data_IF_228959239785
#
_entry.id   IF_228959239785
#
_cell.length_a   1.000
_cell.length_b   1.000
_cell.length_c   1.000
_cell.angle_alpha   90.00
_cell.angle_beta   90.00
_cell.angle_gamma   90.00
#
_symmetry.space_group_name_H-M   'P 1'
#
loop_
_entity.id
_entity.type
_entity.pdbx_description
1 polymer ?
#
# COMPACT_ATOMS: atom_id res chain seq x y z
N UNK A 1 -7.73 18.11 1.16
CA UNK A 1 -6.12 17.93 1.67
C UNK A 1 -4.90 18.69 0.06
N UNK A 2 -4.25 19.47 0.47
CA UNK A 2 -3.50 20.07 -0.59
C UNK A 2 -2.53 19.51 -1.70
N UNK A 3 -3.38 18.97 -2.62
CA UNK A 3 -2.65 17.60 -3.11
C UNK A 3 -1.81 18.52 -4.16
N UNK A 4 -1.53 19.74 -4.24
CA UNK A 4 -1.10 20.72 -5.05
C UNK A 4 0.78 21.16 -4.53
N UNK A 5 0.91 20.92 -3.25
CA UNK A 5 2.14 21.02 -2.25
C UNK A 5 2.87 19.56 -2.36
N UNK A 6 2.37 18.49 -2.28
CA UNK A 6 2.59 17.22 -2.63
C UNK A 6 3.19 16.70 -3.65
N UNK A 7 4.78 16.35 -4.06
CA UNK A 7 5.40 16.00 -5.19
C UNK A 7 5.57 14.38 -5.83
N UNK A 8 5.03 13.56 -4.54
CA UNK A 8 5.26 12.37 -4.33
C UNK A 8 5.21 11.61 -2.96
N UNK A 9 4.78 10.61 -3.00
CA UNK A 9 4.77 9.97 -1.57
C UNK A 9 5.73 8.60 -1.41
N UNK A 10 5.73 8.34 -0.26
CA UNK A 10 6.53 7.28 -0.48
C UNK A 10 6.47 6.53 1.23
N UNK A 11 5.61 5.33 0.93
CA UNK A 11 5.76 4.18 1.60
C UNK A 11 6.35 3.19 2.22
N UNK A 12 7.11 3.36 3.15
CA UNK A 12 8.20 2.12 3.51
C UNK A 12 7.32 1.20 4.76
N UNK A 13 7.48 0.12 3.86
CA UNK A 13 6.89 -0.99 5.11
C UNK A 13 5.61 -0.09 5.16
N UNK A 14 4.14 0.39 4.53
CA UNK A 14 2.99 0.43 5.06
C UNK A 14 2.35 -0.41 5.65
N UNK A 15 1.07 -0.23 7.01
CA UNK A 15 0.79 -0.57 7.40
C UNK A 15 -0.67 -1.59 7.12
N UNK A 16 -0.29 -2.94 7.08
CA UNK A 16 -1.47 -4.09 6.96
C UNK A 16 -1.91 -3.73 5.76
N UNK A 17 -2.70 -5.01 5.39
CA UNK A 17 -2.99 -4.93 3.41
C UNK A 17 -4.63 -4.42 4.38
N UNK A 18 -5.17 -4.22 2.65
CA UNK A 18 -6.49 -3.10 3.14
C UNK A 18 -7.91 -3.69 3.86
N UNK A 19 -8.48 -3.42 4.36
CA UNK A 19 -9.52 -3.32 5.27
C UNK A 19 -9.27 -4.33 6.61
N UNK A 20 -8.09 -5.12 6.59
CA UNK A 20 -8.31 -5.57 8.19
C UNK A 20 -6.29 -5.66 8.38
N UNK A 21 -6.25 -6.37 9.92
CA UNK A 21 -4.69 -6.72 10.15
C UNK A 21 -4.31 -8.24 9.88
N UNK A 22 -3.23 -8.14 9.45
CA UNK A 22 -2.38 -9.85 9.37
C UNK A 22 -1.28 -9.48 10.67
N UNK A 23 -1.31 -10.67 10.99
CA UNK A 23 -0.24 -11.02 11.94
C UNK A 23 1.30 -10.73 11.30
N UNK A 24 2.11 -10.24 12.52
CA UNK A 24 1.97 -9.86 13.81
C UNK A 24 1.19 -8.75 14.38
N UNK A 25 0.92 -8.10 13.44
CA UNK A 25 0.27 -6.53 14.02
C UNK A 25 -1.05 -6.90 14.68
N UNK A 26 -1.80 -8.09 14.23
CA UNK A 26 -3.07 -8.13 14.48
C UNK A 26 -3.91 -8.89 13.56
N UNK A 27 -5.11 -9.62 13.65
CA UNK A 27 -5.74 -10.46 12.96
C UNK A 27 -7.45 -9.90 12.86
N UNK A 28 -8.37 -9.48 11.78
CA UNK A 28 -9.59 -8.89 11.95
C UNK A 28 -9.76 -7.87 11.20
N UNK A 29 -10.87 -7.65 11.25
CA UNK A 29 -11.24 -6.32 10.26
C UNK A 29 -10.93 -4.66 10.78
N UNK A 30 -10.31 -4.05 10.09
CA UNK A 30 -9.72 -2.71 10.09
C UNK A 30 -9.83 -1.91 9.07
N UNK A 31 -9.41 -0.86 9.25
CA UNK A 31 -8.82 0.16 8.02
C UNK A 31 -10.64 0.67 6.82
N UNK A 32 -11.50 1.40 7.94
CA UNK A 32 -12.98 1.39 7.00
C UNK A 32 -12.66 1.56 5.77
N UNK A 33 -12.13 2.48 5.62
CA UNK A 33 -11.43 3.55 4.67
C UNK A 33 -10.66 2.57 3.65
N UNK A 34 -10.66 1.45 3.54
CA UNK A 34 -9.25 0.69 2.88
C UNK A 34 -7.92 0.51 3.60
N UNK A 35 -7.12 1.84 3.95
CA UNK A 35 -6.17 1.60 4.14
C UNK A 35 -5.62 2.51 5.26
N UNK A 36 -6.84 2.68 6.05
CA UNK A 36 -7.15 3.99 6.80
C UNK A 36 -8.50 3.68 7.86
N UNK A 37 -8.41 4.20 8.96
CA UNK A 37 -9.49 4.64 9.74
C UNK A 37 -9.73 5.72 9.68
N UNK A 38 -9.05 6.77 9.18
CA UNK A 38 -9.15 8.13 9.43
C UNK A 38 -10.53 8.46 7.61
N UNK A 39 -11.52 9.22 8.09
CA UNK A 39 -12.14 9.46 6.62
C UNK A 39 -11.18 10.24 5.22
N UNK A 40 -11.63 9.41 4.58
CA UNK A 40 -10.65 9.96 2.88
C UNK A 40 -11.78 10.37 1.81
N UNK A 41 -11.48 11.30 1.27
CA UNK A 41 -12.69 11.37 0.36
C UNK A 41 -12.27 10.01 -1.30
N UNK A 42 -13.30 9.83 -1.17
CA UNK A 42 -13.88 9.18 -2.71
C UNK A 42 -14.73 9.33 -3.35
N UNK A 43 -14.58 9.15 -4.32
CA UNK A 43 -15.61 9.57 -5.71
C UNK A 43 -15.72 7.82 -6.84
N UNK A 44 -16.94 8.04 -6.02
CA UNK A 44 -18.43 8.29 -5.57
C UNK A 44 -18.27 8.26 -3.92
N UNK A 45 -18.90 9.01 -3.30
CA UNK A 45 -18.35 9.50 -1.51
C UNK A 45 -18.51 7.81 -1.37
N UNK A 46 -17.77 7.30 -0.14
CA UNK A 46 -17.77 6.01 0.31
C UNK A 46 -18.84 6.66 1.74
N UNK A 47 -19.23 7.34 2.30
CA UNK A 47 -20.06 7.80 3.23
C UNK A 47 -19.29 8.29 4.23
N UNK A 48 -19.90 8.46 5.56
CA UNK A 48 -18.80 9.35 6.70
C UNK A 48 -18.22 8.06 7.34
N UNK A 49 -18.83 7.06 7.62
CA UNK A 49 -18.15 5.60 8.33
C UNK A 49 -17.72 4.64 7.42
N UNK A 50 -17.77 5.00 6.05
CA UNK A 50 -17.16 3.93 4.97
C UNK A 50 -18.47 2.85 4.57
N UNK A 51 -19.53 3.22 4.65
CA UNK A 51 -21.02 2.46 4.82
C UNK A 51 -21.03 2.08 3.41
N UNK A 52 -20.50 2.79 2.40
CA UNK A 52 -20.75 2.83 0.62
C UNK A 52 -19.57 1.47 0.34
N UNK A 53 -18.68 1.27 0.78
CA UNK A 53 -18.02 0.67 0.22
C UNK A 53 -18.13 -0.81 0.66
N UNK A 54 -18.57 -1.39 -0.85
CA UNK A 54 -18.66 -2.85 -0.49
C UNK A 54 -17.11 -3.74 -0.75
N UNK A 55 -16.86 -4.36 -0.35
CA UNK A 55 -15.88 -5.63 -0.52
C UNK A 55 -16.04 -6.78 -1.05
N UNK A 56 -15.00 -7.52 -1.66
CA UNK A 56 -14.74 -9.03 -2.05
C UNK A 56 -13.70 -9.29 -1.88
N UNK A 57 -13.27 -10.89 -2.07
CA UNK A 57 -12.06 -11.27 -1.95
C UNK A 57 -11.32 -11.59 -3.04
N UNK A 58 -10.16 -11.31 -2.76
CA UNK A 58 -9.28 -12.39 -4.26
C UNK A 58 -8.51 -13.12 -3.94
N UNK A 59 -8.26 -14.03 -4.17
CA UNK A 59 -7.21 -15.03 -4.20
C UNK A 59 -5.47 -14.32 -4.17
N UNK A 60 -4.76 -15.14 -3.20
CA UNK A 60 -3.56 -15.29 -3.31
C UNK A 60 -3.01 -15.75 -4.51
N UNK A 61 -1.78 -14.81 -4.47
CA UNK A 61 -1.38 -14.90 -5.94
C UNK A 61 -0.27 -16.65 -5.96
N UNK A 62 0.10 -16.79 -4.81
CA UNK A 62 0.90 -18.22 -4.24
C UNK A 62 0.16 -18.53 -3.07
N UNK A 63 1.07 -19.80 -2.81
CA UNK A 63 1.12 -20.52 -1.52
C UNK A 63 1.66 -19.35 -0.42
N UNK A 64 2.55 -18.80 -0.58
CA UNK A 64 3.34 -17.85 0.16
C UNK A 64 2.66 -16.46 0.61
N UNK A 65 1.37 -15.95 -0.25
CA UNK A 65 0.72 -14.87 0.04
C UNK A 65 -0.79 -14.75 0.55
N UNK A 66 -1.02 -14.38 0.95
CA UNK A 66 -2.51 -13.89 1.62
C UNK A 66 -3.61 -13.63 0.42
N UNK A 67 -4.61 -13.67 0.60
CA UNK A 67 -5.31 -13.20 -0.06
C UNK A 67 -6.01 -11.65 -0.06
N UNK A 68 -6.41 -11.13 -0.87
CA UNK A 68 -6.74 -9.30 -0.61
C UNK A 68 -7.78 -9.11 -0.84
N UNK A 69 -8.56 -8.24 0.51
CA UNK A 69 -9.88 -7.65 0.37
C UNK A 69 -9.64 -6.24 -0.46
N UNK A 70 -10.79 -6.47 -1.38
CA UNK A 70 -10.34 -5.44 -2.64
C UNK A 70 -11.98 -4.84 -2.89
N UNK A 71 -12.14 -3.30 -3.25
CA UNK A 71 -13.59 -3.17 -3.50
C UNK A 71 -14.32 -3.52 -4.83
N UNK A 72 -15.86 -3.89 -4.30
CA UNK A 72 -16.40 -4.76 -5.09
C UNK A 72 -16.29 -3.83 -6.87
N UNK A 73 -16.59 -4.03 -7.72
CA UNK A 73 -16.60 -3.16 -8.98
C UNK A 73 -18.38 -2.57 -9.11
N UNK A 74 -18.28 -1.19 -9.44
CA UNK A 74 -17.29 -0.84 -9.82
C UNK A 74 -16.52 0.60 -8.71
N UNK A 75 -14.92 0.25 -8.43
CA UNK A 75 -14.31 0.71 -7.52
C UNK A 75 -14.71 1.94 -7.23
N UNK A 76 -14.33 2.78 -6.12
CA UNK A 76 -14.28 4.03 -5.72
C UNK A 76 -12.93 4.33 -5.79
N UNK A 77 -12.74 5.91 -6.07
CA UNK A 77 -11.76 6.21 -6.79
C UNK A 77 -11.00 7.28 -5.70
N UNK A 78 -9.79 7.25 -5.25
CA UNK A 78 -8.92 8.37 -4.57
C UNK A 78 -8.25 9.60 -5.36
N UNK A 79 -9.71 10.21 -5.80
CA UNK A 79 -9.31 11.15 -6.76
C UNK A 79 -8.18 12.12 -6.57
N UNK A 80 -7.94 12.51 -5.22
CA UNK A 80 -7.01 13.57 -4.40
C UNK A 80 -5.69 12.98 -4.24
N UNK A 81 -5.26 11.68 -4.22
CA UNK A 81 -4.38 10.72 -4.19
C UNK A 81 -3.98 10.19 -5.64
N UNK A 82 -4.87 10.22 -6.58
CA UNK A 82 -4.84 9.57 -8.05
C UNK A 82 -3.82 10.95 -8.53
N UNK A 83 -3.83 12.06 -8.10
CA UNK A 83 -2.74 13.36 -8.46
C UNK A 83 -1.55 13.24 -8.62
N UNK A 84 -0.91 12.48 -7.64
CA UNK A 84 0.23 12.38 -6.95
C UNK A 84 0.89 11.12 -6.67
N UNK A 85 2.24 11.08 -7.57
CA UNK A 85 2.83 9.58 -7.86
C UNK A 85 2.97 8.43 -6.28
N UNK A 86 2.89 7.64 -5.95
CA UNK A 86 3.15 7.16 -4.92
C UNK A 86 4.53 6.07 -5.27
N UNK A 87 5.18 5.46 -4.06
CA UNK A 87 6.04 4.46 -4.20
C UNK A 87 5.66 3.85 -2.96
N UNK A 88 5.63 2.51 -3.47
CA UNK A 88 5.50 1.71 -1.67
C UNK A 88 6.86 0.38 -2.18
N UNK A 89 7.42 0.65 -0.69
CA UNK A 89 8.49 -0.48 -0.72
C UNK A 89 8.34 -1.06 0.14
N UNK A 90 8.92 -2.35 0.05
CA UNK A 90 9.12 -3.65 1.28
C UNK A 90 9.82 -4.48 0.64
N UNK A 91 10.87 -4.80 2.22
CA UNK A 91 11.31 -5.76 2.31
C UNK A 91 11.50 -7.34 2.19
N UNK A 92 12.43 -8.00 1.84
CA UNK A 92 12.35 -9.26 1.47
C UNK A 92 11.89 -10.07 2.38
N UNK A 93 12.36 -9.97 3.55
CA UNK A 93 12.10 -10.74 4.79
C UNK A 93 11.25 -9.91 5.46
N UNK A 94 10.66 -8.83 5.35
CA UNK A 94 9.44 -8.46 6.30
C UNK A 94 8.39 -9.24 6.64
N UNK A 95 7.66 -9.25 7.31
CA UNK A 95 6.67 -9.82 8.13
C UNK A 95 5.19 -9.37 7.18
N UNK A 96 5.05 -8.57 6.26
CA UNK A 96 4.56 -7.63 5.41
C UNK A 96 4.66 -7.97 4.17
N UNK A 97 5.87 -8.60 3.52
CA UNK A 97 6.06 -8.95 2.27
C UNK A 97 4.77 -10.05 2.08
N UNK A 98 4.27 -10.81 2.80
CA UNK A 98 3.11 -12.13 1.89
C UNK A 98 1.85 -11.10 1.57
N UNK A 99 1.93 -9.89 1.70
CA UNK A 99 0.16 -9.43 1.83
C UNK A 99 0.87 -7.72 1.16
N UNK A 100 2.00 -7.23 1.17
CA UNK A 100 2.09 -6.05 0.69
C UNK A 100 1.70 -5.48 -0.68
N UNK A 101 1.68 -6.39 -1.40
CA UNK A 101 1.26 -6.34 -2.73
C UNK A 101 -0.57 -6.21 -2.86
N UNK A 102 -1.56 -6.37 -1.89
CA UNK A 102 -2.68 -6.16 -1.45
C UNK A 102 -3.14 -4.30 -1.57
N UNK A 103 -1.96 -3.82 -0.73
CA UNK A 103 -2.01 -2.65 -0.84
C UNK A 103 -1.61 -2.08 -2.07
N UNK A 104 -0.76 -2.47 -2.81
CA UNK A 104 -0.01 -1.60 -4.18
C UNK A 104 -1.83 -1.77 -5.23
N UNK A 105 -2.19 -3.18 -5.18
CA UNK A 105 -3.19 -3.61 -5.98
C UNK A 105 -4.73 -2.61 -5.39
N UNK A 106 -4.91 -2.63 -4.16
CA UNK A 106 -5.68 -1.28 -3.74
C UNK A 106 -5.84 -0.21 -4.12
N UNK A 107 -4.01 0.32 -4.24
CA UNK A 107 -4.21 1.71 -4.65
C UNK A 107 -4.13 1.59 -6.46
N UNK A 108 -4.01 0.66 -6.96
CA UNK A 108 -4.51 0.63 -8.48
C UNK A 108 -6.03 0.95 -8.97
N UNK A 109 -6.02 0.10 -7.90
CA UNK A 109 -8.22 0.06 -8.37
C UNK A 109 -8.73 0.99 -8.16
N UNK A 110 -7.93 2.28 -7.07
CA UNK A 110 -8.49 3.19 -6.78
C UNK A 110 -8.15 4.48 -7.36
N UNK A 111 -7.48 4.22 -8.52
CA UNK A 111 -6.93 5.05 -9.40
C UNK A 111 -5.99 5.87 -9.07
N UNK A 112 -4.96 5.42 -8.36
CA UNK A 112 -3.32 5.83 -7.72
C UNK A 112 -2.76 4.97 -8.41
N UNK A 113 -1.37 6.28 -9.13
CA UNK A 113 -0.07 6.22 -9.88
C UNK A 113 0.58 5.33 -8.70
N UNK A 114 0.64 4.29 -8.19
CA UNK A 114 1.71 3.61 -7.47
C UNK A 114 2.68 2.47 -8.27
N UNK A 115 3.60 3.02 -7.82
CA UNK A 115 5.38 1.46 -8.22
C UNK A 115 5.40 1.30 -6.93
N UNK A 116 5.75 -0.47 -7.04
CA UNK A 116 6.17 -1.23 -6.27
C UNK A 116 7.43 -1.91 -6.09
N UNK A 117 8.35 -1.47 -4.98
CA UNK A 117 9.58 -1.79 -5.22
C UNK A 117 9.62 -2.73 -4.05
N UNK A 118 9.45 -4.15 -4.74
CA UNK A 118 9.71 -5.30 -3.63
C UNK A 118 10.88 -5.69 -3.43
N UNK A 119 11.72 -5.23 -2.90
CA UNK A 119 13.87 -5.20 -2.56
C UNK A 119 13.78 -6.52 -2.92
N UNK A 120 12.73 -7.46 -2.74
CA UNK A 120 13.72 -8.62 -3.22
C UNK A 120 13.62 -9.30 -4.41
N UNK A 121 12.78 -8.64 -5.26
CA UNK A 121 12.41 -8.98 -6.56
C UNK A 121 13.21 -8.09 -7.05
N UNK A 122 14.06 -7.03 -6.62
CA UNK A 122 14.93 -5.60 -7.69
C UNK A 122 16.19 -6.37 -7.05
N UNK A 123 16.31 -7.66 -6.47
CA UNK A 123 18.07 -7.85 -5.76
C UNK A 123 18.50 -7.61 -4.43
N UNK A 124 17.79 -7.02 -3.97
CA UNK A 124 17.92 -6.14 -2.36
C UNK A 124 17.46 -7.16 -1.61
N UNK A 125 18.46 -7.74 -0.63
CA UNK A 125 18.34 -9.20 0.04
C UNK A 125 17.94 -8.83 1.20
N UNK A 126 17.14 -9.56 2.00
CA UNK A 126 17.37 -9.63 3.79
C UNK A 126 16.48 -9.30 4.66
N UNK A 127 16.22 -7.75 3.72
CA UNK A 127 15.19 -6.58 4.57
C UNK A 127 14.08 -7.09 5.26
N UNK A 128 14.34 -7.07 6.70
CA UNK A 128 12.93 -7.11 7.28
C UNK A 128 12.64 -5.40 7.40
N UNK A 129 11.23 -5.71 8.05
CA UNK A 129 10.78 -4.42 8.29
C UNK A 129 11.23 -3.26 8.73
N UNK A 130 12.26 -3.05 9.24
CA UNK A 130 12.79 -1.91 9.45
C UNK A 130 13.83 -1.82 8.57
N UNK A 131 13.32 -0.80 7.56
CA UNK A 131 14.19 -0.80 6.94
C UNK A 131 15.62 0.16 7.27
N UNK A 132 14.90 1.21 7.64
CA UNK A 132 16.53 2.18 7.97
C UNK A 132 17.29 1.66 9.02
N UNK A 133 16.98 0.48 9.58
CA UNK A 133 18.20 -0.14 10.67
C UNK A 133 18.85 -0.96 10.25
N UNK A 134 18.80 -1.43 8.47
CA UNK A 134 19.16 -2.87 8.17
C UNK A 134 20.20 -2.40 7.45
N UNK A 135 21.61 -2.95 7.43
CA UNK A 135 23.09 -2.78 7.25
C UNK A 135 23.11 -2.12 5.62
N UNK A 136 22.22 -2.45 4.69
CA UNK A 136 22.36 -1.95 3.66
C UNK A 136 21.45 -0.58 3.01
N UNK A 137 20.87 -0.11 4.16
CA UNK A 137 19.79 0.96 4.42
C UNK A 137 20.15 2.36 3.33
N UNK A 138 21.63 2.17 2.90
CA UNK A 138 21.79 3.67 2.08
C UNK A 138 21.64 2.93 0.82
N UNK A 139 21.49 1.59 0.41
CA UNK A 139 21.15 0.99 -0.93
C UNK A 139 20.06 1.49 -0.67
N UNK A 140 19.03 0.86 0.15
CA UNK A 140 17.02 1.43 0.07
C UNK A 140 16.99 2.58 -0.35
N UNK A 141 17.76 3.18 0.49
CA UNK A 141 17.66 5.05 0.65
C UNK A 141 18.16 6.05 -0.97
N UNK A 142 18.97 4.85 -1.96
CA UNK A 142 18.82 4.98 -2.52
C UNK A 142 17.92 4.88 -4.09
N UNK A 143 17.58 3.76 -3.84
CA UNK A 143 16.51 3.42 -4.94
C UNK A 143 15.30 4.38 -4.37
N UNK A 144 15.28 4.60 -2.85
CA UNK A 144 13.95 5.68 -2.97
C UNK A 144 14.24 6.97 -3.63
N UNK A 145 15.73 7.44 -3.76
CA UNK A 145 16.23 8.41 -4.02
C UNK A 145 16.11 8.56 -5.69
N UNK A 146 16.53 7.72 -6.22
CA UNK A 146 16.34 7.20 -7.90
C UNK A 146 14.51 7.60 -8.53
N UNK A 147 13.70 7.20 -7.41
CA UNK A 147 12.22 7.50 -7.92
C UNK A 147 12.07 8.88 -7.29
N UNK A 148 12.41 9.04 -6.66
CA UNK A 148 12.06 10.79 -6.37
C UNK A 148 12.76 11.99 -7.15
N UNK A 149 13.55 11.34 -7.74
CA UNK A 149 14.60 12.04 -9.06
C UNK A 149 13.71 12.24 -10.22
N UNK A 150 12.86 11.45 -10.62
CA UNK A 150 11.76 11.28 -11.62
C UNK A 150 10.54 12.14 -11.85
N UNK A 151 10.39 12.25 -10.59
CA UNK A 151 8.61 12.99 -10.16
C UNK A 151 9.14 13.94 -8.99
#
# INVERSE_FOLDING_TARGET
MRSNLVKGIVQLEPSGPPFTLRPPIGNGPAFAFGLTELAIEYEPSAGKNAENIETTIEPAIDASHYECIMQKSPAKQLTNLAKIPELVVTGEASFQAPYAYCTVKYLEQAGVDVEYADLGKEGIHGNGHMLFMEKNNLEIADRVYQWLKKH
#
